data_IF_117957491277
#
_entry.id   IF_117957491277
#
_cell.length_a   1.000
_cell.length_b   1.000
_cell.length_c   1.000
_cell.angle_alpha   90.00
_cell.angle_beta   90.00
_cell.angle_gamma   90.00
#
_symmetry.space_group_name_H-M   'P 1'
#
loop_
_entity.id
_entity.type
_entity.pdbx_description
1 polymer ?
#
# COMPACT_ATOMS: atom_id res chain seq x y z
N UNK A 1 34.16 -16.12 24.28
CA UNK A 1 33.21 -16.04 22.68
C UNK A 1 32.80 -17.29 22.56
N UNK A 2 31.74 -18.07 22.60
CA UNK A 2 31.45 -18.98 22.31
C UNK A 2 31.09 -19.14 20.13
N UNK A 3 31.96 -20.33 20.32
CA UNK A 3 32.59 -20.68 18.91
C UNK A 3 31.47 -21.39 17.89
N UNK A 4 29.87 -21.40 18.29
CA UNK A 4 28.81 -22.07 18.05
C UNK A 4 28.34 -21.37 17.17
N UNK A 5 27.98 -21.60 15.85
CA UNK A 5 27.41 -20.80 14.41
C UNK A 5 25.98 -21.47 14.50
N UNK A 6 24.76 -20.62 14.54
CA UNK A 6 23.68 -20.69 14.49
C UNK A 6 22.88 -21.47 13.65
N UNK A 7 21.97 -22.24 13.85
CA UNK A 7 21.52 -23.33 13.15
C UNK A 7 21.05 -22.70 11.87
N UNK A 8 21.35 -21.84 11.30
CA UNK A 8 20.42 -21.55 10.05
C UNK A 8 21.71 -20.90 9.27
N UNK A 9 23.01 -20.87 9.56
CA UNK A 9 24.13 -21.25 8.85
C UNK A 9 24.43 -22.57 8.25
N UNK A 10 23.74 -23.63 8.63
CA UNK A 10 24.17 -24.85 8.07
C UNK A 10 22.86 -25.33 7.46
N UNK A 11 21.81 -24.47 6.88
CA UNK A 11 21.03 -24.27 6.35
C UNK A 11 21.12 -23.30 5.42
N UNK A 12 22.04 -22.64 5.02
CA UNK A 12 22.42 -21.81 3.92
C UNK A 12 23.07 -22.54 3.46
N UNK A 13 24.47 -22.82 3.97
CA UNK A 13 25.32 -23.77 3.76
C UNK A 13 24.99 -25.56 2.43
N UNK A 14 23.85 -25.43 2.37
CA UNK A 14 23.04 -26.52 1.56
C UNK A 14 22.49 -26.00 0.68
N UNK A 15 22.15 -24.43 0.25
CA UNK A 15 21.64 -23.58 -0.21
C UNK A 15 20.15 -24.19 -0.51
N UNK A 16 19.31 -23.87 -1.27
CA UNK A 16 18.25 -24.18 -1.83
C UNK A 16 18.33 -25.40 -2.62
N UNK A 17 19.26 -25.39 -3.67
CA UNK A 17 19.33 -26.51 -4.72
C UNK A 17 20.60 -27.58 -4.43
N UNK A 18 19.37 -28.22 -3.42
CA UNK A 18 20.28 -29.77 -3.42
C UNK A 18 19.88 -30.52 -4.83
N UNK A 19 20.92 -30.58 -5.82
CA UNK A 19 20.91 -31.30 -6.74
C UNK A 19 21.26 -30.49 -8.05
N UNK A 20 21.77 -31.13 -8.88
CA UNK A 20 22.35 -30.66 -10.73
C UNK A 20 20.61 -29.99 -10.81
N UNK A 21 20.51 -28.71 -10.21
CA UNK A 21 18.94 -28.38 -10.78
C UNK A 21 19.34 -27.65 -12.12
N UNK A 22 20.25 -27.44 -12.71
CA UNK A 22 20.45 -26.49 -14.12
C UNK A 22 20.78 -28.18 -14.90
N UNK A 23 19.79 -28.86 -14.95
CA UNK A 23 20.71 -29.77 -16.39
C UNK A 23 21.16 -29.10 -16.99
N UNK A 24 21.60 -29.88 -18.01
CA UNK A 24 22.03 -29.88 -19.60
C UNK A 24 20.60 -28.93 -20.24
N UNK A 25 19.22 -29.57 -20.27
CA UNK A 25 18.16 -29.13 -21.15
C UNK A 25 17.96 -27.56 -20.48
N UNK A 26 17.91 -27.26 -19.00
CA UNK A 26 17.42 -25.86 -18.85
C UNK A 26 18.21 -25.09 -19.06
N UNK A 27 19.71 -25.39 -19.28
CA UNK A 27 20.62 -24.67 -20.12
C UNK A 27 20.15 -24.22 -21.27
N UNK A 28 20.11 -25.09 -21.87
CA UNK A 28 19.65 -25.28 -23.62
C UNK A 28 18.22 -24.14 -23.68
N UNK A 29 17.73 -24.72 -22.99
CA UNK A 29 16.57 -23.80 -22.73
C UNK A 29 16.30 -22.57 -22.89
N UNK A 30 17.25 -21.93 -22.19
CA UNK A 30 17.78 -20.56 -21.75
C UNK A 30 18.23 -19.92 -22.85
N UNK A 31 19.39 -20.67 -23.00
CA UNK A 31 20.38 -20.21 -24.12
C UNK A 31 19.21 -20.03 -25.88
N UNK A 32 18.14 -20.61 -25.91
CA UNK A 32 17.35 -20.63 -27.10
C UNK A 32 16.54 -19.61 -26.67
N UNK A 33 16.27 -19.09 -25.58
CA UNK A 33 15.43 -17.76 -25.09
C UNK A 33 16.17 -16.44 -25.43
N UNK A 34 17.09 -16.58 -25.25
CA UNK A 34 18.45 -15.77 -25.00
C UNK A 34 19.50 -15.35 -26.71
N UNK A 35 19.02 -16.15 -27.46
CA UNK A 35 19.76 -16.27 -28.90
C UNK A 35 18.22 -15.91 -29.58
N UNK A 36 16.99 -15.16 -29.16
CA UNK A 36 15.73 -15.04 -29.99
C UNK A 36 15.04 -15.26 -31.06
N UNK A 37 15.43 -17.02 -31.39
CA UNK A 37 14.86 -17.82 -32.12
C UNK A 37 13.28 -18.10 -32.04
N UNK A 38 12.72 -17.15 -31.41
CA UNK A 38 10.83 -17.92 -31.30
C UNK A 38 10.52 -18.70 -32.43
N UNK A 39 10.19 -19.64 -32.36
CA UNK A 39 9.43 -20.57 -33.24
C UNK A 39 8.42 -19.86 -33.89
N UNK A 40 8.50 -19.67 -35.35
CA UNK A 40 7.53 -18.81 -36.64
C UNK A 40 6.40 -19.34 -36.48
N UNK A 41 5.84 -20.33 -36.32
CA UNK A 41 4.50 -21.03 -36.41
C UNK A 41 3.53 -20.25 -35.56
N UNK A 42 3.35 -19.06 -35.04
CA UNK A 42 2.11 -18.55 -34.34
C UNK A 42 1.61 -17.52 -34.50
N UNK A 43 2.07 -16.54 -35.36
CA UNK A 43 1.63 -15.80 -36.10
C UNK A 43 0.95 -15.24 -36.70
N UNK A 44 -0.10 -16.00 -37.11
CA UNK A 44 -1.31 -15.99 -38.45
C UNK A 44 -2.36 -15.97 -38.12
N UNK A 45 -3.32 -15.06 -36.92
CA UNK A 45 -4.57 -15.16 -36.29
C UNK A 45 -5.50 -13.77 -36.28
N UNK A 46 -4.49 -12.67 -35.58
CA UNK A 46 -5.45 -12.22 -34.42
C UNK A 46 -5.40 -10.72 -35.52
N UNK A 47 -5.44 -10.13 -36.63
CA UNK A 47 -5.19 -9.04 -37.39
C UNK A 47 -6.57 -8.84 -38.19
N UNK A 48 -7.00 -9.11 -38.65
CA UNK A 48 -8.49 -8.72 -39.02
C UNK A 48 -9.84 -8.12 -38.22
N UNK A 49 -9.91 -8.32 -37.10
CA UNK A 49 -11.50 -7.78 -36.31
C UNK A 49 -11.75 -6.53 -35.61
N UNK A 50 -10.19 -5.57 -35.80
CA UNK A 50 -10.69 -4.62 -35.01
C UNK A 50 -10.96 -2.88 -35.85
N UNK A 51 -11.08 -2.95 -36.77
CA UNK A 51 -11.53 -2.03 -37.82
C UNK A 51 -12.99 -1.05 -37.77
N UNK A 52 -13.75 -2.05 -37.38
CA UNK A 52 -15.06 -1.14 -38.11
C UNK A 52 -15.57 -0.73 -36.37
N UNK A 53 -15.27 -0.81 -35.29
CA UNK A 53 -15.79 -0.49 -33.71
C UNK A 53 -15.47 0.89 -33.92
N UNK A 54 -14.34 1.54 -34.12
CA UNK A 54 -13.66 2.65 -34.03
C UNK A 54 -14.26 3.69 -34.79
N UNK A 55 -15.30 4.07 -36.09
CA UNK A 55 -15.71 4.71 -36.48
C UNK A 55 -16.91 5.65 -36.54
N UNK A 56 -17.85 4.96 -35.06
CA UNK A 56 -18.80 5.21 -34.68
C UNK A 56 -18.75 6.04 -33.09
N UNK A 57 -17.76 6.08 -32.67
CA UNK A 57 -17.46 6.15 -31.23
C UNK A 57 -16.73 8.01 -31.70
N UNK A 58 -15.94 8.19 -32.54
CA UNK A 58 -15.41 9.22 -33.11
C UNK A 58 -16.55 10.09 -33.41
N UNK A 59 -17.57 9.95 -34.05
CA UNK A 59 -18.82 10.65 -34.38
C UNK A 59 -19.64 11.13 -33.15
N UNK A 60 -20.22 10.25 -32.25
CA UNK A 60 -20.63 10.69 -31.35
C UNK A 60 -19.45 11.96 -30.21
N UNK A 61 -18.33 11.68 -30.59
CA UNK A 61 -17.51 12.42 -29.28
C UNK A 61 -17.71 13.86 -30.14
N UNK A 62 -17.62 14.16 -31.43
CA UNK A 62 -17.40 15.59 -32.14
C UNK A 62 -19.06 16.12 -31.97
N UNK A 63 -20.00 15.16 -31.99
CA UNK A 63 -21.19 16.03 -32.01
C UNK A 63 -21.40 16.46 -30.34
N UNK A 64 -21.20 15.75 -29.42
CA UNK A 64 -20.64 16.77 -28.36
C UNK A 64 -20.55 17.90 -27.66
N UNK A 65 -19.38 17.99 -28.57
CA UNK A 65 -18.27 19.27 -28.52
C UNK A 65 -19.36 19.99 -29.06
N UNK A 66 -19.92 20.23 -30.17
CA UNK A 66 -20.48 21.00 -31.24
C UNK A 66 -21.64 21.74 -30.01
N UNK A 67 -22.69 20.75 -29.56
CA UNK A 67 -23.89 21.15 -28.63
C UNK A 67 -23.63 22.18 -27.58
N UNK A 68 -21.79 21.90 -26.75
CA UNK A 68 -21.94 22.63 -25.69
C UNK A 68 -20.85 23.79 -26.22
N UNK A 69 -20.54 24.55 -27.09
CA UNK A 69 -20.37 25.68 -27.50
C UNK A 69 -21.33 26.85 -27.19
N UNK A 70 -22.68 26.17 -27.64
CA UNK A 70 -23.78 27.69 -27.09
C UNK A 70 -24.38 27.95 -26.03
N UNK A 71 -23.43 27.91 -25.22
CA UNK A 71 -24.18 27.14 -23.45
C UNK A 71 -23.41 28.23 -22.66
N UNK A 72 -22.21 28.48 -23.31
CA UNK A 72 -21.65 29.88 -22.21
C UNK A 72 -22.15 31.26 -22.54
N UNK A 73 -22.77 31.89 -21.93
CA UNK A 73 -22.40 33.23 -21.59
C UNK A 73 -21.58 33.90 -21.17
N UNK A 74 -21.53 34.78 -22.52
CA UNK A 74 -20.19 36.11 -21.79
C UNK A 74 -20.01 36.87 -21.22
N UNK A 75 -19.17 36.59 -19.80
CA UNK A 75 -19.24 38.05 -19.07
C UNK A 75 -18.43 38.63 -19.53
N UNK A 76 -18.70 40.29 -19.27
CA UNK A 76 -17.93 41.66 -20.06
C UNK A 76 -16.69 42.01 -19.01
N UNK A 77 -15.79 41.89 -19.83
CA UNK A 77 -13.98 42.11 -19.53
C UNK A 77 -14.48 43.65 -19.21
N UNK A 78 -13.63 43.87 -17.77
CA UNK A 78 -13.27 45.12 -17.18
C UNK A 78 -11.69 45.37 -16.68
N UNK A 79 -10.92 45.87 -17.67
CA UNK A 79 -9.53 46.24 -17.49
C UNK A 79 -10.02 47.71 -16.61
N UNK A 80 -8.58 47.66 -15.40
CA UNK A 80 -8.23 48.79 -14.94
C UNK A 80 -6.46 48.18 -14.64
N UNK A 81 -5.81 49.52 -14.84
CA UNK A 81 -4.73 48.90 -14.28
C UNK A 81 -4.16 50.07 -13.26
N UNK A 82 -3.35 49.61 -11.95
CA UNK A 82 -3.14 50.66 -11.06
C UNK A 82 -1.09 50.49 -10.67
N UNK A 83 -1.01 51.15 -10.96
CA UNK A 83 0.61 51.54 -10.86
C UNK A 83 0.34 52.14 -9.36
N UNK A 84 1.12 51.65 -8.52
CA UNK A 84 2.01 52.24 -6.72
C UNK A 84 2.95 51.14 -6.12
N UNK A 85 3.92 52.36 -6.20
CA UNK A 85 5.47 51.76 -5.13
C UNK A 85 5.04 52.22 -4.21
N UNK A 86 6.12 51.61 -3.11
CA UNK A 86 6.32 51.98 -1.63
C UNK A 86 5.79 51.85 -0.66
N UNK A 87 5.69 50.79 0.38
CA UNK A 87 6.08 51.08 1.84
C UNK A 87 6.50 49.74 2.27
N UNK A 88 7.96 49.97 3.20
CA UNK A 88 8.55 49.06 4.06
C UNK A 88 7.72 49.07 5.12
N UNK A 89 7.84 47.77 5.38
CA UNK A 89 7.40 47.64 7.28
C UNK A 89 6.22 46.91 7.43
N UNK A 90 6.69 45.93 8.06
CA UNK A 90 5.53 44.97 9.47
C UNK A 90 5.10 43.10 8.85
N UNK A 91 5.76 42.39 9.41
CA UNK A 91 5.09 41.40 10.13
C UNK A 91 4.14 40.50 8.73
N UNK A 92 5.26 39.71 8.08
CA UNK A 92 4.55 38.57 7.14
C UNK A 92 3.90 37.50 7.40
N UNK A 93 2.87 37.95 7.70
CA UNK A 93 1.98 36.85 7.91
C UNK A 93 1.42 36.02 6.16
N UNK A 94 3.33 35.52 5.84
CA UNK A 94 2.88 34.66 4.49
C UNK A 94 1.32 34.44 3.86
N UNK A 95 0.44 34.91 3.73
CA UNK A 95 -0.86 34.72 3.38
C UNK A 95 -0.92 33.48 1.78
N UNK A 96 -1.10 32.34 2.16
CA UNK A 96 -1.02 30.78 1.62
C UNK A 96 -1.66 31.28 0.36
N UNK A 97 -0.83 32.03 -0.85
CA UNK A 97 -1.47 32.02 -1.97
C UNK A 97 -1.72 30.72 -2.59
N UNK A 98 -3.12 30.37 -3.11
CA UNK A 98 -3.61 29.26 -3.76
C UNK A 98 -2.54 28.38 -3.77
N UNK A 99 -1.68 27.58 -2.75
CA UNK A 99 -1.09 26.64 -2.31
C UNK A 99 -1.55 26.11 -3.51
N UNK A 100 -0.63 24.61 -4.45
CA UNK A 100 -0.87 23.46 -4.23
C UNK A 100 -1.34 22.48 -3.61
N UNK A 101 -2.35 21.78 -3.01
CA UNK A 101 -2.39 21.06 -1.83
C UNK A 101 -2.32 19.48 -2.32
N UNK A 102 -1.18 19.16 -1.80
CA UNK A 102 -0.31 17.60 -2.02
C UNK A 102 -1.66 16.27 -1.71
N UNK A 103 -1.94 16.41 -0.28
CA UNK A 103 -2.66 15.58 0.35
C UNK A 103 -3.60 16.28 1.31
N UNK A 104 -4.27 15.65 1.77
CA UNK A 104 -6.06 16.57 2.29
C UNK A 104 -6.67 15.19 3.04
N UNK A 105 -6.85 15.50 4.50
CA UNK A 105 -8.00 14.77 5.77
C UNK A 105 -8.63 15.57 6.20
N UNK A 106 -10.12 15.17 5.87
CA UNK A 106 -11.25 16.32 6.19
C UNK A 106 -11.54 15.43 7.55
N UNK A 107 -11.85 16.19 9.09
CA UNK A 107 -11.97 16.58 10.38
C UNK A 107 -13.03 17.19 10.16
N UNK A 108 -13.97 16.71 11.36
CA UNK A 108 -15.50 17.56 11.56
C UNK A 108 -15.19 18.95 12.01
N UNK A 109 -14.16 19.41 12.46
CA UNK A 109 -13.90 20.44 12.85
C UNK A 109 -12.91 21.06 11.71
N UNK A 110 -12.38 20.76 11.03
CA UNK A 110 -11.10 21.60 9.99
C UNK A 110 -11.41 20.40 8.84
N UNK A 111 -9.82 21.17 8.39
CA UNK A 111 -8.91 20.04 7.20
C UNK A 111 -7.59 20.16 7.63
N UNK A 112 -6.76 19.42 7.59
CA UNK A 112 -5.34 18.85 7.37
C UNK A 112 -5.30 18.97 5.72
N UNK A 113 -4.21 19.69 5.34
CA UNK A 113 -3.24 19.63 4.14
C UNK A 113 -2.04 20.06 4.41
N UNK A 114 -1.58 19.37 3.52
CA UNK A 114 -0.19 19.07 3.55
C UNK A 114 0.29 20.46 2.11
N UNK A 115 0.86 20.99 1.99
CA UNK A 115 1.36 21.76 1.34
C UNK A 115 3.03 22.38 1.00
N UNK A 116 3.13 22.48 -0.30
CA UNK A 116 4.57 23.17 -0.37
C UNK A 116 5.05 23.88 -0.04
N UNK A 117 6.07 23.87 0.74
CA UNK A 117 6.79 25.10 1.16
C UNK A 117 7.32 26.37 -0.15
N UNK A 118 7.96 26.03 -0.98
CA UNK A 118 8.61 26.77 -1.98
C UNK A 118 8.14 26.05 -3.64
N UNK A 119 7.00 25.45 -3.44
CA UNK A 119 7.02 24.89 -4.63
C UNK A 119 7.50 23.06 -4.95
N UNK A 120 7.23 22.41 -5.86
CA UNK A 120 7.98 21.13 -6.08
C UNK A 120 8.48 20.53 -7.26
N UNK A 121 9.10 19.84 -7.41
CA UNK A 121 9.74 19.17 -8.34
C UNK A 121 8.62 18.32 -9.01
N UNK A 122 8.04 18.26 -10.02
CA UNK A 122 7.52 17.29 -11.02
C UNK A 122 7.96 16.75 -12.32
N UNK A 123 7.62 15.02 -12.02
CA UNK A 123 8.68 14.45 -12.88
C UNK A 123 7.66 12.60 -13.28
N UNK A 124 7.43 12.27 -14.21
CA UNK A 124 7.21 11.01 -14.06
C UNK A 124 8.21 10.19 -13.82
N UNK A 125 8.03 8.99 -13.06
CA UNK A 125 9.12 7.99 -12.61
C UNK A 125 10.16 7.52 -13.90
N UNK A 126 9.31 7.63 -14.64
CA UNK A 126 10.50 7.19 -16.48
C UNK A 126 10.60 5.71 -16.45
N UNK A 127 10.15 4.93 -15.70
CA UNK A 127 10.57 3.43 -15.41
C UNK A 127 9.96 2.93 -14.09
N UNK A 128 9.55 1.41 -14.65
CA UNK A 128 8.41 1.06 -14.03
C UNK A 128 9.36 0.53 -12.36
N UNK A 129 9.21 0.37 -11.49
CA UNK A 129 9.89 0.31 -9.86
C UNK A 129 8.37 -0.55 -9.19
N UNK A 130 8.93 -1.27 -7.67
CA UNK A 130 8.20 -1.40 -6.80
C UNK A 130 7.21 -0.02 -5.98
N UNK A 131 8.12 1.11 -6.47
CA UNK A 131 7.15 2.47 -5.95
C UNK A 131 5.99 2.56 -6.76
N UNK A 132 5.73 1.82 -7.98
CA UNK A 132 4.76 2.70 -9.36
C UNK A 132 5.36 2.04 -10.80
N UNK A 133 4.33 2.49 -11.48
CA UNK A 133 4.78 2.34 -12.81
C UNK A 133 5.48 3.72 -13.38
N UNK A 134 6.15 3.26 -14.69
CA UNK A 134 6.74 4.54 -15.38
C UNK A 134 6.13 5.94 -15.65
N UNK A 135 4.82 5.82 -15.67
CA UNK A 135 4.04 6.97 -16.03
C UNK A 135 3.36 7.49 -14.67
N UNK A 136 3.78 6.91 -13.67
CA UNK A 136 3.09 7.82 -12.35
C UNK A 136 3.78 9.22 -12.10
N UNK A 137 3.64 10.14 -11.30
CA UNK A 137 4.28 10.97 -11.03
C UNK A 137 5.23 11.29 -9.51
N UNK A 138 5.86 11.66 -9.84
CA UNK A 138 7.27 12.26 -8.48
C UNK A 138 7.08 13.43 -8.54
N UNK A 139 6.67 14.02 -6.81
CA UNK A 139 6.77 14.95 -6.48
C UNK A 139 7.87 14.86 -5.56
N UNK A 140 9.05 16.02 -5.56
CA UNK A 140 9.38 16.24 -4.61
C UNK A 140 9.63 17.73 -3.74
N UNK A 141 9.99 17.97 -2.36
CA UNK A 141 9.60 18.91 -2.13
C UNK A 141 9.51 19.31 -0.62
N UNK A 142 9.86 20.33 0.12
CA UNK A 142 9.43 20.07 1.46
C UNK A 142 8.13 20.35 1.66
N UNK A 143 7.91 20.18 2.56
CA UNK A 143 6.27 20.62 2.97
C UNK A 143 6.05 20.94 4.08
N UNK A 144 4.54 21.53 4.51
CA UNK A 144 4.26 22.47 5.78
C UNK A 144 2.75 21.38 5.90
N UNK A 145 2.56 20.50 7.23
CA UNK A 145 0.90 20.26 7.35
C UNK A 145 0.22 21.54 8.13
N UNK A 146 -0.86 22.12 7.30
CA UNK A 146 -1.47 23.06 7.64
C UNK A 146 -2.70 22.16 8.56
N UNK A 147 -3.39 22.34 9.58
CA UNK A 147 -4.80 22.68 9.84
C UNK A 147 -5.67 23.51 10.19
N UNK A 148 -6.26 23.87 9.21
CA UNK A 148 -7.52 25.01 9.12
C UNK A 148 -9.14 24.52 9.57
N UNK A 149 -9.50 25.04 10.83
CA UNK A 149 -10.54 24.98 11.41
C UNK A 149 -11.79 26.05 10.89
N UNK A 150 -12.64 25.43 10.20
CA UNK A 150 -13.82 26.10 9.64
C UNK A 150 -13.15 27.62 8.84
N UNK A 151 -13.45 28.87 9.29
CA UNK A 151 -12.92 29.65 8.28
C UNK A 151 -11.93 30.28 8.76
N UNK A 152 -11.22 29.82 10.13
CA UNK A 152 -10.11 30.15 10.11
C UNK A 152 -8.73 30.70 9.31
N UNK A 153 -7.68 31.52 9.83
CA UNK A 153 -6.60 30.85 9.15
C UNK A 153 -5.78 29.44 9.99
N UNK A 154 -4.95 29.05 8.68
CA UNK A 154 -4.60 27.60 9.11
C UNK A 154 -3.46 27.77 9.78
N UNK A 155 -3.30 26.81 11.15
CA UNK A 155 -1.90 26.51 11.40
C UNK A 155 -1.34 25.63 10.94
N UNK A 156 0.40 26.00 10.55
CA UNK A 156 1.33 25.05 11.00
C UNK A 156 1.28 24.06 12.04
N UNK A 157 1.13 22.61 11.93
CA UNK A 157 1.68 21.77 12.96
C UNK A 157 2.70 21.00 12.50
N UNK A 158 3.22 20.81 11.46
CA UNK A 158 4.23 19.70 11.63
C UNK A 158 5.14 20.50 9.78
N UNK A 159 6.27 19.95 10.02
CA UNK A 159 7.24 20.63 8.48
C UNK A 159 7.70 19.06 8.03
N UNK A 160 7.53 18.74 6.77
CA UNK A 160 8.28 17.72 6.08
C UNK A 160 9.35 18.07 5.23
N UNK A 161 10.95 17.96 5.78
CA UNK A 161 11.90 18.06 4.65
C UNK A 161 11.97 17.26 3.54
N UNK A 162 12.65 17.64 2.58
CA UNK A 162 12.74 16.75 1.60
C UNK A 162 11.91 15.57 1.33
N UNK A 163 10.79 15.39 1.08
CA UNK A 163 9.86 14.57 0.74
C UNK A 163 9.61 14.46 -0.44
N UNK A 164 9.41 12.66 -1.00
CA UNK A 164 8.70 12.24 -1.74
C UNK A 164 7.88 11.75 -1.89
N UNK A 165 6.69 12.85 -2.86
CA UNK A 165 5.43 11.54 -3.60
C UNK A 165 5.45 11.20 -4.68
N UNK A 166 5.04 9.71 -4.40
CA UNK A 166 4.81 9.17 -5.88
C UNK A 166 3.22 8.45 -6.01
N UNK A 167 3.02 9.11 -6.84
CA UNK A 167 1.48 8.84 -6.82
C UNK A 167 0.60 8.89 -8.52
N UNK A 168 -0.43 8.02 -8.79
CA UNK A 168 -0.71 7.66 -9.77
C UNK A 168 -1.14 9.05 -11.17
N UNK A 169 -1.46 9.97 -10.46
CA UNK A 169 -1.72 11.33 -10.54
C UNK A 169 -1.43 12.55 -10.13
N UNK A 170 -1.57 13.60 -10.66
CA UNK A 170 -1.48 14.67 -9.93
C UNK A 170 -2.47 15.50 -8.91
N UNK A 171 -3.24 14.37 -8.86
CA UNK A 171 -4.84 14.92 -7.94
C UNK A 171 -4.51 14.92 -6.46
N UNK A 172 -5.16 15.20 -5.40
CA UNK A 172 -4.95 15.83 -4.01
C UNK A 172 -4.53 13.29 -3.68
N UNK A 173 -4.07 13.97 -3.20
CA UNK A 173 -3.76 12.46 -2.42
C UNK A 173 -5.08 12.20 -0.89
N UNK A 174 -6.05 11.95 -0.78
CA UNK A 174 -6.31 11.65 0.31
C UNK A 174 -5.82 10.84 1.52
N UNK A 175 -5.86 11.66 2.72
CA UNK A 175 -5.70 10.79 3.99
C UNK A 175 -6.60 9.25 4.43
N UNK A 176 -5.46 8.58 5.05
CA UNK A 176 -6.59 7.45 5.17
C UNK A 176 -6.98 8.17 6.65
N UNK A 177 -8.87 7.90 7.05
CA UNK A 177 -9.06 8.75 7.88
C UNK A 177 -9.25 7.08 8.75
N UNK A 178 -8.78 7.16 10.39
CA UNK A 178 -8.62 6.05 11.22
C UNK A 178 -9.54 6.98 12.82
N UNK A 179 -10.94 6.60 12.84
CA UNK A 179 -11.66 7.34 13.99
C UNK A 179 -11.64 6.41 14.91
N UNK A 180 -10.99 6.90 16.60
CA UNK A 180 -10.92 6.88 17.53
C UNK A 180 -11.86 7.71 18.12
N UNK A 181 -12.27 7.01 19.73
CA UNK A 181 -13.22 7.85 20.02
C UNK A 181 -13.44 8.97 20.43
N UNK A 182 -12.09 9.29 21.00
CA UNK A 182 -11.44 10.77 21.10
C UNK A 182 -10.69 11.79 20.10
N UNK A 183 -10.54 11.04 19.32
CA UNK A 183 -9.65 12.00 18.17
C UNK A 183 -10.18 11.19 16.64
N UNK A 184 -9.93 11.74 15.20
CA UNK A 184 -9.68 11.14 14.07
C UNK A 184 -8.23 11.65 13.79
N UNK A 185 -7.77 10.11 13.35
CA UNK A 185 -6.52 10.54 13.34
C UNK A 185 -6.16 9.84 11.74
N UNK A 186 -5.44 11.04 10.86
CA UNK A 186 -5.13 10.96 9.82
C UNK A 186 -3.70 10.20 9.32
N UNK A 187 -3.84 9.12 8.19
CA UNK A 187 -2.51 8.68 7.68
C UNK A 187 -1.91 9.16 6.26
N UNK A 188 -1.31 10.02 6.18
CA UNK A 188 -0.33 10.81 5.01
C UNK A 188 0.57 9.57 4.62
N UNK A 189 0.47 8.79 3.50
CA UNK A 189 1.24 8.04 2.72
C UNK A 189 1.59 8.30 1.23
N UNK A 190 3.33 8.67 1.60
CA UNK A 190 3.64 9.78 0.07
C UNK A 190 3.78 8.83 -0.98
N UNK A 191 3.70 7.53 -0.63
CA UNK A 191 3.76 6.79 -1.98
C UNK A 191 2.70 5.61 -1.50
N UNK A 192 2.20 5.27 -2.60
CA UNK A 192 1.03 4.42 -3.30
C UNK A 192 1.28 3.20 -2.92
N UNK A 193 2.79 2.75 -3.22
CA UNK A 193 2.84 1.46 -3.55
C UNK A 193 5.07 1.33 -3.24
N UNK A 194 4.95 0.18 -2.39
CA UNK A 194 6.46 -0.18 -2.31
C UNK A 194 6.34 -1.53 -2.64
N UNK A 195 7.22 -2.76 -2.08
CA UNK A 195 7.90 -3.84 -1.84
C UNK A 195 8.24 -4.46 -0.62
N UNK A 196 8.45 -3.46 0.23
CA UNK A 196 8.60 -4.04 1.90
C UNK A 196 8.14 -3.36 2.49
N UNK A 197 7.12 -1.96 2.27
CA UNK A 197 6.24 -1.24 3.25
C UNK A 197 5.75 0.05 3.01
N UNK A 198 4.51 0.64 2.61
CA UNK A 198 4.38 1.65 2.80
C UNK A 198 4.30 2.41 4.44
N UNK A 199 5.43 3.65 3.68
CA UNK A 199 5.74 4.20 4.87
C UNK A 199 4.65 5.39 5.28
N UNK A 200 4.09 5.96 6.26
CA UNK A 200 3.41 6.91 6.44
C UNK A 200 3.23 7.75 7.89
N UNK A 201 2.89 8.79 8.12
CA UNK A 201 3.09 9.59 8.70
C UNK A 201 1.98 9.39 9.74
N UNK A 202 1.67 10.17 11.15
CA UNK A 202 -0.13 10.30 11.39
C UNK A 202 0.30 11.42 12.09
N UNK A 203 -1.27 11.78 12.07
CA UNK A 203 -1.67 13.41 12.42
C UNK A 203 -3.15 13.05 13.62
N UNK A 204 -3.36 13.49 14.53
CA UNK A 204 -5.02 13.62 15.31
C UNK A 204 -5.58 14.97 14.88
N UNK A 205 -6.60 14.92 15.28
CA UNK A 205 -7.74 15.46 15.61
C UNK A 205 -8.00 15.42 17.04
N UNK A 206 -7.85 16.13 18.02
CA UNK A 206 -8.52 15.55 18.99
C UNK A 206 -10.04 16.26 18.88
N UNK A 207 -11.20 15.67 19.40
CA UNK A 207 -12.66 16.14 18.69
C UNK A 207 -13.19 16.69 20.10
N UNK A 208 -12.64 16.83 20.90
CA UNK A 208 -12.52 17.74 22.13
C UNK A 208 -12.26 19.05 22.12
N UNK A 209 -11.28 19.46 21.92
CA UNK A 209 -10.25 20.60 21.73
C UNK A 209 -10.89 21.34 20.43
N UNK A 210 -10.48 20.16 19.39
CA UNK A 210 -10.18 20.26 17.93
C UNK A 210 -9.05 21.11 17.61
N UNK A 211 -7.74 20.55 18.36
CA UNK A 211 -6.61 20.87 18.22
C UNK A 211 -5.94 19.54 17.10
N UNK A 212 -4.73 20.45 16.37
CA UNK A 212 -4.20 19.22 15.62
C UNK A 212 -3.02 18.76 15.64
N UNK A 213 -2.87 17.74 15.94
CA UNK A 213 -0.88 17.38 15.69
C UNK A 213 -0.16 16.19 15.38
N UNK A 214 0.95 16.37 14.87
CA UNK A 214 1.53 15.33 14.35
C UNK A 214 1.27 13.98 15.42
N UNK A 215 1.64 12.70 15.56
CA UNK A 215 1.62 11.19 16.62
C UNK A 215 2.93 11.06 15.96
N UNK A 216 3.52 10.69 17.03
CA UNK A 216 4.62 9.81 16.83
C UNK A 216 4.07 8.43 17.36
N UNK A 217 4.85 7.35 16.72
CA UNK A 217 5.05 6.14 17.07
C UNK A 217 6.19 5.78 18.26
N UNK A 218 5.82 5.23 19.28
CA UNK A 218 6.43 4.59 20.41
C UNK A 218 6.40 2.81 20.93
N UNK A 219 7.57 2.65 20.21
CA UNK A 219 7.66 1.44 20.20
C UNK A 219 7.92 0.55 21.61
N UNK A 220 7.55 -0.81 21.73
CA UNK A 220 7.75 -1.67 23.49
C UNK A 220 8.82 -1.80 23.78
N UNK A 221 10.01 -1.40 23.12
CA UNK A 221 11.15 -1.08 23.28
C UNK A 221 12.02 0.23 23.69
N UNK A 222 10.56 1.27 23.53
CA UNK A 222 10.98 2.77 24.21
C UNK A 222 11.76 3.67 22.54
N UNK A 223 12.36 2.84 21.54
CA UNK A 223 11.97 3.32 20.53
C UNK A 223 11.26 4.49 20.12
N UNK A 224 11.56 5.67 19.63
CA UNK A 224 10.39 6.56 19.00
C UNK A 224 10.54 7.43 17.75
N UNK A 225 9.80 7.25 16.60
CA UNK A 225 9.68 7.44 15.28
C UNK A 225 8.54 8.45 14.89
N UNK A 226 8.93 9.40 14.44
CA UNK A 226 7.37 10.48 13.29
C UNK A 226 6.92 9.32 12.27
N UNK A 227 7.37 8.22 11.87
CA UNK A 227 6.99 7.99 10.97
C UNK A 227 6.56 5.90 11.11
N UNK A 228 5.77 5.39 10.60
CA UNK A 228 5.49 3.75 10.57
C UNK A 228 5.54 3.06 9.46
N UNK A 229 5.59 2.13 9.09
CA UNK A 229 5.17 1.36 7.69
C UNK A 229 3.86 0.45 8.02
N UNK A 230 2.97 -0.12 6.72
CA UNK A 230 2.34 -1.58 6.97
C UNK A 230 2.60 -1.86 5.44
N UNK A 231 2.23 -3.32 5.28
CA UNK A 231 3.11 -3.98 4.11
C UNK A 231 1.71 -3.42 3.07
N UNK A 232 1.84 -3.23 1.87
CA UNK A 232 1.13 -3.17 0.64
C UNK A 232 -0.25 -4.68 0.39
N UNK A 233 -1.26 -3.32 0.27
CA UNK A 233 -2.77 -4.47 0.04
C UNK A 233 -3.01 -4.68 1.77
N UNK A 234 -2.74 -4.40 2.63
CA UNK A 234 -3.09 -4.52 4.05
C UNK A 234 -3.17 -3.36 4.63
N UNK A 235 -4.95 -2.93 4.76
CA UNK A 235 -4.94 -1.47 5.53
C UNK A 235 -4.32 -1.73 6.75
N UNK A 236 -4.14 -0.28 7.63
CA UNK A 236 -4.34 0.17 9.08
C UNK A 236 -5.79 0.20 9.26
N UNK A 237 -5.78 -0.50 10.63
CA UNK A 237 -7.28 -0.36 10.85
C UNK A 237 -7.64 0.19 12.77
N UNK A 238 -8.72 0.55 12.84
CA UNK A 238 -8.83 0.50 14.06
C UNK A 238 -9.98 -0.56 14.49
N UNK A 239 -9.23 -0.90 15.70
CA UNK A 239 -10.33 -2.12 16.25
C UNK A 239 -9.98 -2.00 17.91
N UNK A 240 -11.15 -1.94 18.58
CA UNK A 240 -11.19 -1.39 19.94
C UNK A 240 -10.59 -0.79 20.53
N UNK A 241 -10.74 0.29 19.70
CA UNK A 241 -10.10 1.61 20.28
C UNK A 241 -8.58 2.18 19.71
N UNK A 242 -7.86 0.61 19.32
CA UNK A 242 -6.63 0.58 19.26
C UNK A 242 -6.04 0.39 17.65
N UNK A 243 -5.02 1.24 17.10
CA UNK A 243 -4.56 1.04 15.96
C UNK A 243 -3.56 -0.39 16.19
N UNK A 244 -4.53 -1.27 14.75
CA UNK A 244 -3.84 -2.12 14.27
C UNK A 244 -3.19 -2.42 12.84
N UNK A 245 -1.68 -2.20 13.18
CA UNK A 245 -1.06 -2.10 12.06
C UNK A 245 -0.43 -4.24 11.37
N UNK A 246 -1.10 -4.51 10.18
CA UNK A 246 -0.94 -5.12 9.73
C UNK A 246 0.89 -5.91 9.63
N UNK A 247 1.08 -6.93 10.14
CA UNK A 247 2.56 -7.32 10.27
C UNK A 247 3.32 -7.12 8.79
N UNK A 248 4.41 -6.59 9.38
CA UNK A 248 5.37 -6.49 8.10
C UNK A 248 6.29 -7.15 7.77
N UNK A 249 6.34 -8.25 8.62
CA UNK A 249 7.34 -9.62 8.79
C UNK A 249 7.17 -10.19 7.54
N UNK A 250 8.40 -10.02 7.06
CA UNK A 250 8.87 -11.23 5.73
C UNK A 250 9.31 -12.12 5.98
N UNK A 251 9.44 -13.00 4.96
CA UNK A 251 10.60 -14.57 5.31
C UNK A 251 11.62 -14.49 6.15
N UNK A 252 11.48 -15.02 7.04
CA UNK A 252 13.06 -14.89 8.30
C UNK A 252 12.79 -13.78 9.05
N UNK A 253 11.56 -12.76 9.03
CA UNK A 253 11.67 -12.12 10.28
C UNK A 253 10.81 -12.71 11.26
N UNK A 254 9.96 -13.90 10.86
CA UNK A 254 8.70 -14.07 12.07
C UNK A 254 9.43 -14.62 13.20
N UNK A 255 8.23 -13.84 14.30
CA UNK A 255 8.86 -14.76 15.59
C UNK A 255 8.39 -16.38 15.68
N UNK A 256 8.96 -16.67 16.81
CA UNK A 256 7.73 -18.16 17.20
C UNK A 256 6.44 -18.24 16.89
N UNK A 257 5.79 -17.34 17.01
CA UNK A 257 4.38 -17.05 16.98
C UNK A 257 3.91 -16.63 15.72
N UNK A 258 4.72 -16.76 14.62
CA UNK A 258 4.49 -15.93 13.24
C UNK A 258 4.19 -14.84 13.11
N UNK A 259 4.00 -14.05 11.75
CA UNK A 259 4.02 -12.60 11.98
C UNK A 259 2.40 -11.78 12.54
N UNK A 260 3.01 -11.31 14.01
CA UNK A 260 2.45 -10.67 14.28
C UNK A 260 1.76 -9.11 14.17
N UNK A 261 0.37 -8.80 14.16
CA UNK A 261 0.43 -6.95 13.73
C UNK A 261 0.93 -6.46 15.63
N UNK A 262 1.22 -5.13 15.36
CA UNK A 262 1.87 -4.59 15.73
C UNK A 262 0.56 -3.52 16.04
N UNK A 263 -0.11 -3.30 17.37
CA UNK A 263 -1.15 -2.65 18.14
C UNK A 263 -0.33 -1.62 18.55
N UNK A 264 -1.21 -0.48 18.62
CA UNK A 264 -0.62 0.90 19.00
C UNK A 264 -1.96 1.77 20.09
N UNK A 265 -1.99 1.79 20.88
CA UNK A 265 -2.77 2.85 21.81
C UNK A 265 -2.59 4.26 21.34
N UNK A 266 -3.54 4.93 21.55
CA UNK A 266 -3.25 6.44 21.02
C UNK A 266 -3.63 7.39 22.60
N UNK A 267 -2.38 7.59 22.67
CA UNK A 267 -2.27 8.91 23.83
C UNK A 267 -2.29 10.04 23.63
N UNK A 268 -3.23 10.83 23.91
CA UNK A 268 -3.45 12.50 23.34
C UNK A 268 -2.43 13.48 23.93
N UNK A 269 -2.10 12.67 25.19
CA UNK A 269 -1.32 14.07 25.93
C UNK A 269 -0.04 13.66 25.68
N UNK A 270 0.20 12.28 25.46
CA UNK A 270 1.91 12.29 24.65
C UNK A 270 1.91 12.51 23.49
N UNK A 271 0.78 12.95 22.69
CA UNK A 271 1.30 13.04 21.28
C UNK A 271 1.41 11.58 20.63
N UNK A 272 1.42 10.77 20.89
CA UNK A 272 1.36 9.51 20.87
C UNK A 272 1.09 8.11 20.06
N UNK A 273 1.22 7.40 19.27
CA UNK A 273 0.39 6.01 19.49
C UNK A 273 2.10 5.44 19.85
N UNK A 274 0.99 4.84 21.37
CA UNK A 274 2.12 3.72 21.97
C UNK A 274 1.98 2.42 21.59
N UNK A 275 3.08 1.58 21.20
CA UNK A 275 2.97 0.36 21.32
C UNK A 275 2.58 -0.90 22.35
N UNK A 276 1.11 -1.17 21.91
CA UNK A 276 1.10 -2.38 23.32
C UNK A 276 1.78 -3.13 23.62
N UNK A 277 2.51 -2.83 24.57
CA UNK A 277 3.61 -4.61 24.79
C UNK A 277 2.60 -5.52 24.69
N UNK A 278 2.85 -6.56 23.24
CA UNK A 278 2.36 -7.37 22.48
C UNK A 278 1.92 -8.16 23.74
N UNK A 279 0.49 -8.37 23.90
CA UNK A 279 0.14 -9.92 24.58
C UNK A 279 1.14 -10.20 24.19
N UNK A 280 2.30 -10.69 24.64
CA UNK A 280 3.08 -12.11 24.62
C UNK A 280 2.46 -13.13 24.45
N UNK A 281 1.87 -13.85 23.26
CA UNK A 281 0.44 -14.08 23.16
C UNK A 281 1.15 -15.44 23.72
N UNK A 282 0.56 -16.17 24.86
CA UNK A 282 1.15 -17.26 25.65
C UNK A 282 2.09 -17.34 26.47
N UNK A 283 2.15 -17.02 27.90
CA UNK A 283 2.43 -18.14 28.72
C UNK A 283 1.65 -18.72 28.57
N UNK A 284 1.55 -19.71 27.91
CA UNK A 284 0.92 -21.63 28.38
C UNK A 284 2.28 -22.13 29.13
N UNK A 285 2.04 -21.82 30.35
CA UNK A 285 2.39 -22.41 31.44
C UNK A 285 1.02 -23.25 31.62
N UNK A 286 1.04 -24.42 31.26
CA UNK A 286 -0.05 -24.56 30.96
C UNK A 286 -0.70 -25.92 30.28
N UNK A 287 -0.29 -27.23 30.36
CA UNK A 287 -0.78 -28.34 29.40
C UNK A 287 -0.12 -28.61 27.76
N UNK A 288 0.29 -30.25 28.10
CA UNK A 288 0.99 -30.75 26.48
C UNK A 288 0.42 -30.54 25.67
N UNK A 289 -0.93 -30.07 25.16
CA UNK A 289 -1.85 -30.04 24.25
C UNK A 289 -1.79 -28.82 22.87
N UNK A 290 -1.24 -29.21 22.11
CA UNK A 290 -0.61 -28.47 20.71
C UNK A 290 -1.92 -27.98 20.35
N UNK A 291 -2.49 -27.06 20.64
CA UNK A 291 -2.89 -25.43 19.99
C UNK A 291 -2.63 -25.47 18.81
N UNK A 292 -3.42 -25.89 17.64
CA UNK A 292 -2.56 -25.15 16.01
C UNK A 292 -3.23 -23.21 16.17
N UNK A 293 -2.06 -22.54 16.21
CA UNK A 293 -2.18 -21.60 15.93
C UNK A 293 -3.36 -21.02 14.65
N UNK A 294 -3.49 -19.67 14.58
CA UNK A 294 -4.73 -19.57 12.71
C UNK A 294 -4.82 -18.15 12.83
N UNK A 295 -4.09 -18.03 11.34
CA UNK A 295 -4.38 -16.90 11.02
C UNK A 295 -5.68 -16.32 10.12
N UNK A 296 -6.38 -15.68 10.09
CA UNK A 296 -7.52 -15.18 9.22
C UNK A 296 -7.21 -14.29 8.09
N UNK A 297 -7.67 -13.86 7.12
CA UNK A 297 -7.73 -13.31 5.91
C UNK A 297 -9.24 -13.05 5.37
N UNK A 298 -9.89 -11.79 5.02
CA UNK A 298 -10.97 -11.38 4.27
C UNK A 298 -11.06 -11.60 2.74
N UNK A 299 -11.44 -12.44 2.70
CA UNK A 299 -11.25 -11.88 0.54
C UNK A 299 -12.92 -12.31 0.26
N UNK A 300 -13.39 -11.40 -1.05
CA UNK A 300 -14.40 -11.06 -1.47
C UNK A 300 -15.89 -11.25 -0.43
N UNK A 301 -15.66 -10.41 1.04
CA UNK A 301 -16.32 -10.53 1.65
C UNK A 301 -16.77 -11.82 2.68
N UNK A 302 -15.78 -12.65 2.73
CA UNK A 302 -15.83 -13.66 3.39
C UNK A 302 -14.15 -13.98 4.48
N UNK A 303 -14.66 -14.82 5.35
CA UNK A 303 -13.22 -14.44 6.01
C UNK A 303 -13.26 -15.92 6.11
N UNK A 304 -11.72 -16.22 5.73
CA UNK A 304 -10.63 -17.60 5.91
C UNK A 304 -10.11 -17.81 7.10
N UNK A 305 -9.92 -18.63 8.02
CA UNK A 305 -8.80 -19.49 8.58
C UNK A 305 -8.35 -20.33 8.32
N UNK A 306 -6.90 -20.50 8.50
CA UNK A 306 -5.70 -21.59 8.29
C UNK A 306 -5.04 -21.58 9.20
N UNK A 307 -4.59 -22.91 10.14
CA UNK A 307 -3.70 -23.41 11.21
C UNK A 307 -2.36 -23.00 10.84
N UNK A 308 -1.55 -22.54 11.61
CA UNK A 308 -0.19 -22.13 11.47
C UNK A 308 0.12 -22.92 13.18
N UNK A 309 1.80 -23.35 12.88
CA UNK A 309 2.39 -23.21 11.67
C UNK A 309 2.17 -24.32 10.94
N UNK A 310 1.62 -24.30 9.55
CA UNK A 310 1.65 -25.73 9.00
C UNK A 310 2.64 -26.00 7.64
N UNK A 311 3.06 -26.71 7.80
CA UNK A 311 4.08 -26.93 6.20
C UNK A 311 3.31 -26.29 5.29
N UNK A 312 2.30 -25.09 4.68
CA UNK A 312 1.62 -24.82 3.76
C UNK A 312 1.74 -23.28 3.95
N UNK A 313 1.90 -22.61 5.32
CA UNK A 313 1.89 -21.40 5.00
C UNK A 313 2.52 -20.40 3.40
N UNK A 314 3.75 -20.75 3.22
CA UNK A 314 4.28 -20.18 1.98
C UNK A 314 3.23 -19.96 0.57
N UNK A 315 2.59 -20.99 0.22
CA UNK A 315 1.99 -21.31 -0.48
C UNK A 315 0.19 -21.00 -0.81
N UNK A 316 0.16 -20.64 0.69
CA UNK A 316 -1.70 -19.79 0.44
C UNK A 316 -1.19 -18.40 0.28
N UNK A 317 -0.17 -17.57 0.11
CA UNK A 317 -0.57 -16.35 0.06
C UNK A 317 -0.25 -16.30 -1.30
N UNK A 318 0.57 -16.94 -2.48
CA UNK A 318 0.48 -16.75 -3.89
C UNK A 318 -0.25 -17.24 -4.51
N UNK A 319 -1.45 -18.42 -3.83
CA UNK A 319 -2.49 -18.76 -4.42
C UNK A 319 -3.72 -17.87 -4.17
N UNK A 320 -3.57 -16.53 -2.86
CA UNK A 320 -4.72 -15.77 -2.99
C UNK A 320 -4.23 -14.70 -4.21
N UNK A 321 -2.88 -14.45 -4.12
CA UNK A 321 -2.64 -12.96 -5.09
C UNK A 321 -2.61 -13.35 -6.55
N UNK A 322 -2.38 -14.94 -7.11
CA UNK A 322 -3.01 -15.13 -8.23
C UNK A 322 -4.55 -16.22 -8.34
N UNK A 323 -5.27 -14.89 -9.30
CA UNK A 323 -7.15 -15.45 -9.34
C UNK A 323 -7.37 -16.83 -9.52
N UNK A 324 -7.15 -17.76 -8.45
CA UNK A 324 -7.22 -19.07 -8.31
C UNK A 324 -8.21 -19.47 -7.36
N UNK A 325 -9.62 -20.14 -7.58
CA UNK A 325 -10.40 -20.77 -7.16
C UNK A 325 -11.99 -20.16 -6.50
N UNK A 326 -12.81 -20.92 -7.35
CA UNK A 326 -13.92 -21.20 -6.75
C UNK A 326 -14.40 -22.10 -6.14
N UNK A 327 -14.20 -22.19 -4.33
CA UNK A 327 -14.69 -23.68 -3.88
C UNK A 327 -15.65 -23.24 -3.25
N UNK A 328 -16.89 -24.25 -3.64
CA UNK A 328 -18.23 -24.22 -3.07
C UNK A 328 -18.21 -24.62 -1.94
N UNK A 329 -18.90 -23.74 -1.03
CA UNK A 329 -19.09 -23.45 0.38
C UNK A 329 -19.26 -24.60 1.02
N UNK A 330 -18.90 -24.59 2.44
CA UNK A 330 -19.71 -26.25 3.26
C UNK A 330 -18.38 -27.21 3.63
N UNK A 331 -17.72 -27.58 3.33
CA UNK A 331 -17.02 -28.54 3.68
C UNK A 331 -15.23 -28.24 4.36
N UNK A 332 -15.17 -28.26 5.34
CA UNK A 332 -13.83 -28.29 6.13
C UNK A 332 -13.19 -29.54 5.51
N UNK A 333 -12.56 -29.60 4.42
CA UNK A 333 -11.69 -31.04 4.32
C UNK A 333 -10.53 -30.64 4.09
N UNK A 334 -9.25 -31.70 4.23
CA UNK A 334 -8.06 -31.16 4.49
C UNK A 334 -7.33 -32.38 2.87
N UNK A 335 -6.23 -31.19 1.82
CA UNK A 335 -5.45 -31.40 1.43
C UNK A 335 -4.58 -32.72 1.63
N UNK A 336 -4.70 -33.64 1.06
CA UNK A 336 -3.62 -34.92 0.99
C UNK A 336 -2.25 -34.66 0.21
N UNK A 337 -2.18 -34.21 -0.96
CA UNK A 337 -0.95 -34.08 -1.15
C UNK A 337 -0.62 -32.85 -2.45
N UNK A 338 0.46 -32.34 -2.89
CA UNK A 338 0.08 -31.71 -4.37
C UNK A 338 1.57 -32.33 -5.09
N UNK A 339 1.40 -31.86 -6.47
CA UNK A 339 2.78 -32.30 -7.17
C UNK A 339 2.90 -31.27 -8.36
N UNK A 340 3.79 -30.55 -8.77
CA UNK A 340 4.36 -29.73 -9.62
C UNK A 340 4.98 -30.18 -10.89
N UNK A 341 4.17 -29.87 -11.85
CA UNK A 341 4.51 -30.18 -13.37
C UNK A 341 5.12 -29.17 -14.13
N UNK A 342 5.56 -29.27 -15.15
CA UNK A 342 5.49 -28.89 -16.80
C UNK A 342 4.22 -28.40 -17.19
N UNK A 343 3.12 -28.75 -16.64
CA UNK A 343 2.09 -28.78 -17.19
C UNK A 343 1.02 -28.10 -15.85
N UNK A 344 1.31 -27.29 -14.21
CA UNK A 344 1.37 -26.49 -13.74
C UNK A 344 0.81 -27.42 -12.46
N UNK A 345 0.18 -26.80 -11.27
CA UNK A 345 0.17 -27.38 -10.24
C UNK A 345 -0.68 -28.38 -9.93
N UNK A 346 -0.68 -29.46 -9.65
CA UNK A 346 -1.68 -30.91 -9.75
C UNK A 346 -1.97 -31.20 -8.20
N UNK A 347 -3.33 -31.24 -7.75
CA UNK A 347 -3.61 -31.64 -5.92
C UNK A 347 -4.35 -32.88 -6.18
N UNK A 348 -3.60 -33.56 -5.30
CA UNK A 348 -4.36 -35.03 -4.88
C UNK A 348 -5.33 -34.62 -4.37
N UNK A 349 -6.48 -35.30 -3.89
CA UNK A 349 -7.31 -35.29 -2.96
C UNK A 349 -8.27 -36.76 -3.21
N UNK A 350 -8.36 -37.74 -1.83
CA UNK A 350 -9.12 -38.64 -1.91
C UNK A 350 -8.74 -40.05 -3.73
N UNK A 351 -7.48 -39.59 -3.32
CA UNK A 351 -7.36 -40.60 -4.99
C UNK A 351 -6.86 -39.60 -6.27
N UNK A 352 -7.86 -38.93 -6.20
CA UNK A 352 -8.52 -37.90 -7.26
C UNK A 352 -7.00 -37.10 -7.67
N UNK A 353 -6.78 -36.70 -8.94
CA UNK A 353 -5.56 -35.33 -9.39
C UNK A 353 -6.30 -34.32 -9.76
N UNK A 354 -6.44 -33.54 -9.26
CA UNK A 354 -7.03 -31.88 -9.61
C UNK A 354 -6.02 -31.21 -10.53
N UNK A 355 -5.97 -30.42 -11.49
CA UNK A 355 -5.14 -29.21 -12.45
C UNK A 355 -5.60 -28.31 -12.44
N UNK A 356 -4.85 -27.08 -11.82
CA UNK A 356 -5.17 -25.80 -12.27
C UNK A 356 -5.07 -25.49 -13.18
N UNK A 357 -6.49 -24.93 -14.11
CA UNK A 357 -6.15 -24.08 -15.19
C UNK A 357 -6.51 -22.81 -15.03
N UNK A 358 -5.10 -22.23 -15.72
CA UNK A 358 -5.23 -20.58 -15.69
C UNK A 358 -6.48 -20.01 -16.23
N UNK A 359 -7.56 -19.31 -15.59
CA UNK A 359 -8.66 -18.77 -16.06
C UNK A 359 -8.12 -17.35 -16.49
N UNK A 360 -8.43 -17.43 -17.71
CA UNK A 360 -8.30 -15.77 -18.63
C UNK A 360 -9.36 -15.05 -18.57
N UNK A 361 -9.60 -14.28 -17.86
CA UNK A 361 -10.34 -12.87 -17.75
C UNK A 361 -9.69 -11.79 -17.97
#
# INVERSE_FOLDING_TARGET
MSHDKPAWYERARKGPFVGNSFDARARQAIEKRIAGKGDPRRRKSAAVATWLVGAAAVLLAVFIVVRLQDAVPSAPSGNHPVVGAGTEGSGKNEGISAAVVRAEGTAETGKLQVVPLNGEKQETLGAASCMGKETDMQFQGSYRVVYTRGKESGVVIDELPEMTFIQPSADIVQMTKLAFADADVFLLVPQYADCHGLNFYAYAVDKNGGEAFPLSFRMADGTESNASYYPPGELPAVRDGQLVLPSGEGPGGETANGPQDRIFDLNLSEKALVQSPAAMAGDVTGDSGKKALTRSFVFSGQTYTIPYPGDYAEYFVHAAEANLFQIKAGTKKKLTSFQEDEKGIHYVKDGRTFTAVPSIF
#
